data_IF_313686287747
#
_entry.id   IF_313686287747
#
_cell.length_a   1.000
_cell.length_b   1.000
_cell.length_c   1.000
_cell.angle_alpha   90.00
_cell.angle_beta   90.00
_cell.angle_gamma   90.00
#
_symmetry.space_group_name_H-M   'P 1'
#
loop_
_entity.id
_entity.type
_entity.pdbx_description
1 polymer ?
#
# COMPACT_ATOMS: atom_id res chain seq x y z
N UNK A 1 6.92 -1.75 15.04
CA UNK A 1 7.31 -3.02 14.31
C UNK A 1 6.83 -4.30 15.01
N UNK A 2 8.06 -4.62 15.94
CA UNK A 2 8.39 -5.67 16.47
C UNK A 2 7.04 -6.14 17.44
N UNK A 3 5.92 -5.08 18.53
CA UNK A 3 5.32 -4.86 18.99
C UNK A 3 4.02 -5.22 18.11
N UNK A 4 4.21 -5.01 17.15
CA UNK A 4 2.62 -4.95 16.29
C UNK A 4 3.03 -6.16 15.41
N UNK A 5 3.95 -6.71 14.51
CA UNK A 5 4.34 -7.82 13.53
C UNK A 5 4.67 -8.94 14.02
N UNK A 6 4.76 -9.00 15.61
CA UNK A 6 5.79 -10.55 15.57
C UNK A 6 6.76 -10.87 14.89
N UNK A 7 7.01 -12.25 16.05
CA UNK A 7 8.26 -12.87 15.21
C UNK A 7 7.91 -13.53 13.41
N UNK A 8 6.38 -13.99 13.75
CA UNK A 8 6.15 -14.33 12.74
C UNK A 8 6.02 -13.81 10.99
N UNK A 9 5.60 -12.52 11.01
CA UNK A 9 5.64 -11.85 10.02
C UNK A 9 6.75 -10.55 9.47
N UNK A 10 7.46 -10.50 10.37
CA UNK A 10 8.69 -9.68 10.42
C UNK A 10 9.42 -10.15 9.42
N UNK A 11 9.94 -11.46 8.97
CA UNK A 11 10.58 -12.25 8.05
C UNK A 11 10.16 -12.40 6.72
N UNK A 12 8.48 -12.00 7.00
CA UNK A 12 7.93 -11.84 5.37
C UNK A 12 8.32 -10.62 4.46
N UNK A 13 8.72 -9.36 5.12
CA UNK A 13 9.16 -7.72 5.00
C UNK A 13 10.40 -7.65 4.52
N UNK A 14 11.13 -7.73 3.45
CA UNK A 14 12.29 -8.18 2.80
C UNK A 14 12.88 -5.95 3.04
N UNK A 15 12.14 -5.35 2.53
CA UNK A 15 12.18 -3.86 2.70
C UNK A 15 11.06 -3.20 3.63
N UNK A 16 12.15 -2.02 4.07
CA UNK A 16 11.37 -1.60 4.99
C UNK A 16 11.56 -0.32 5.05
N UNK A 17 10.42 1.22 4.26
CA UNK A 17 10.12 2.29 4.63
C UNK A 17 9.42 2.97 5.56
N UNK A 18 10.10 3.12 6.60
CA UNK A 18 9.92 3.69 7.92
C UNK A 18 9.81 5.26 7.89
N UNK A 19 8.38 6.19 8.97
CA UNK A 19 9.17 7.34 9.29
C UNK A 19 8.94 8.33 8.25
N UNK A 20 8.13 8.44 7.28
CA UNK A 20 7.80 9.43 6.21
C UNK A 20 7.08 10.49 7.03
N UNK A 21 7.47 11.48 6.73
CA UNK A 21 6.60 12.95 6.95
C UNK A 21 5.45 12.97 5.96
N UNK A 22 4.61 13.80 6.72
CA UNK A 22 3.47 14.24 6.19
C UNK A 22 3.28 13.75 4.10
N UNK A 23 4.37 14.42 4.08
CA UNK A 23 4.72 14.80 2.79
C UNK A 23 5.72 13.71 1.90
N UNK A 24 6.42 12.92 2.99
CA UNK A 24 7.80 12.11 2.20
C UNK A 24 7.44 10.70 1.92
N UNK A 25 6.15 10.20 1.85
CA UNK A 25 5.79 8.93 1.43
C UNK A 25 6.29 8.40 0.08
N UNK A 26 6.05 9.62 -0.88
CA UNK A 26 6.24 9.31 -2.39
C UNK A 26 8.00 9.12 -2.38
N UNK A 27 8.75 9.82 -1.73
CA UNK A 27 10.57 9.32 -1.35
C UNK A 27 10.71 8.27 -1.13
N UNK A 28 10.19 7.83 -0.05
CA UNK A 28 10.30 6.35 0.56
C UNK A 28 10.16 5.58 0.14
N UNK A 29 8.50 5.57 -0.94
CA UNK A 29 8.27 3.97 -1.42
C UNK A 29 9.00 3.95 -2.64
N UNK A 30 9.65 4.99 -3.27
CA UNK A 30 10.31 4.90 -4.12
C UNK A 30 12.03 4.82 -3.63
N UNK A 31 12.26 4.78 -2.74
CA UNK A 31 13.66 4.31 -2.26
C UNK A 31 13.26 2.70 -1.94
N UNK A 32 12.11 2.68 -1.49
CA UNK A 32 11.83 0.71 -1.28
C UNK A 32 11.73 0.52 -2.58
N UNK A 33 11.12 0.67 -3.74
CA UNK A 33 11.29 0.14 -4.62
C UNK A 33 12.30 -0.06 -5.29
N UNK A 34 12.82 1.23 -5.42
CA UNK A 34 14.59 0.79 -5.85
C UNK A 34 15.40 -0.44 -5.16
N UNK A 35 15.26 -0.74 -3.79
CA UNK A 35 16.14 -1.96 -3.39
C UNK A 35 15.39 -2.58 -3.46
N UNK A 36 14.03 -3.31 -3.82
CA UNK A 36 13.22 -4.00 -4.35
C UNK A 36 14.11 -4.68 -6.05
N UNK A 37 14.37 -3.67 -6.65
CA UNK A 37 14.53 -3.79 -8.55
C UNK A 37 13.21 -4.01 -8.93
N UNK A 38 11.89 -3.91 -8.37
CA UNK A 38 10.72 -4.04 -8.97
C UNK A 38 9.95 -2.47 -9.77
N UNK A 39 9.98 -2.52 -10.79
CA UNK A 39 9.16 -1.46 -11.70
C UNK A 39 7.43 -1.12 -10.98
N UNK A 40 7.76 -0.53 -11.41
CA UNK A 40 5.87 0.63 -11.05
C UNK A 40 5.13 -0.98 -11.82
N UNK A 41 4.71 -0.77 -13.06
CA UNK A 41 4.00 -2.19 -13.69
C UNK A 41 4.00 -3.13 -12.87
N UNK A 42 4.65 -3.69 -12.15
CA UNK A 42 4.77 -5.12 -11.60
C UNK A 42 4.59 -4.73 -10.10
N UNK A 43 4.73 -3.54 -9.22
CA UNK A 43 3.74 -3.10 -8.02
C UNK A 43 2.90 -2.60 -8.04
N UNK A 44 1.99 -2.75 -6.55
CA UNK A 44 0.72 -2.51 -6.24
C UNK A 44 0.79 -1.76 -4.96
N UNK A 45 0.52 -0.66 -4.53
CA UNK A 45 0.10 0.40 -3.10
C UNK A 45 -1.27 -0.20 -2.55
N UNK A 46 -1.08 -1.08 -1.81
CA UNK A 46 -1.78 -1.67 -0.72
C UNK A 46 -1.98 -0.30 0.45
N UNK A 47 -3.25 0.02 0.55
CA UNK A 47 -3.40 1.14 2.01
C UNK A 47 -4.66 1.59 2.36
N UNK A 48 -5.06 1.70 3.39
CA UNK A 48 -6.46 2.86 3.45
C UNK A 48 -6.50 3.99 3.88
N UNK A 49 -5.69 4.79 3.57
CA UNK A 49 -5.61 6.50 3.46
C UNK A 49 -5.77 6.60 1.99
N UNK A 50 -6.46 8.40 1.81
CA UNK A 50 -6.28 8.85 0.19
C UNK A 50 -4.61 9.21 0.05
N UNK A 51 -3.91 9.14 0.81
CA UNK A 51 -2.52 9.90 0.63
C UNK A 51 -1.37 8.63 0.49
N UNK A 52 -2.18 7.61 0.48
CA UNK A 52 -1.67 6.01 -0.25
C UNK A 52 -2.18 6.01 -1.70
N UNK A 53 -3.21 6.61 -2.18
CA UNK A 53 -4.24 6.66 -3.02
C UNK A 53 -2.72 7.93 -3.91
N UNK A 54 -2.41 8.73 -3.39
CA UNK A 54 -1.68 9.71 -4.15
C UNK A 54 -0.42 9.39 -4.44
N UNK A 55 0.54 8.73 -3.65
CA UNK A 55 1.59 8.26 -3.80
C UNK A 55 1.49 7.33 -5.00
N UNK A 56 0.88 6.36 -4.93
CA UNK A 56 0.52 5.46 -5.75
C UNK A 56 0.12 6.33 -7.24
N UNK A 57 -0.45 7.05 -7.45
CA UNK A 57 -0.64 8.36 -8.80
C UNK A 57 0.43 8.52 -8.71
N UNK A 58 1.16 9.29 -7.98
CA UNK A 58 2.41 9.91 -8.36
C UNK A 58 3.77 8.93 -8.84
N UNK A 59 3.22 7.95 -8.63
CA UNK A 59 4.83 6.94 -8.86
C UNK A 59 4.05 5.78 -10.25
N UNK A 60 2.91 5.95 -9.97
CA UNK A 60 2.11 5.37 -10.97
C UNK A 60 1.78 3.64 -11.15
N UNK A 61 1.43 3.61 -9.87
CA UNK A 61 1.33 2.75 -9.19
C UNK A 61 -0.25 1.78 -9.17
N UNK A 62 -0.37 0.78 -9.71
CA UNK A 62 -1.91 0.47 -8.98
C UNK A 62 -1.97 0.47 -7.62
N UNK A 63 -3.59 0.58 -7.07
CA UNK A 63 -3.77 0.80 -5.89
C UNK A 63 -4.84 0.41 -5.37
N UNK A 64 -4.39 -0.53 -4.14
CA UNK A 64 -5.96 -1.28 -3.44
C UNK A 64 -6.31 -0.61 -1.83
N UNK A 65 -7.30 -0.22 -2.50
CA UNK A 65 -7.82 0.49 -0.85
C UNK A 65 -8.15 -0.35 -0.21
N UNK A 66 -7.67 -0.77 1.13
CA UNK A 66 -8.50 -1.19 2.34
C UNK A 66 -9.64 -0.52 3.62
N UNK A 67 -10.31 -1.43 3.42
CA UNK A 67 -11.38 -1.00 4.43
C UNK A 67 -11.69 -0.98 5.83
N UNK A 68 -10.40 -1.92 6.05
CA UNK A 68 -10.14 -1.98 7.61
C UNK A 68 -9.13 -1.10 8.33
N UNK A 69 -8.88 0.04 7.87
CA UNK A 69 -7.96 1.23 8.69
C UNK A 69 -8.76 2.58 8.57
N UNK A 70 -8.36 4.27 8.47
CA UNK A 70 -8.19 5.12 9.57
C UNK A 70 -9.98 5.75 8.47
N UNK A 71 -10.00 5.68 7.10
CA UNK A 71 -10.38 6.05 6.03
C UNK A 71 -11.83 5.17 5.76
N UNK A 72 -13.05 5.73 5.78
CA UNK A 72 -14.30 5.31 6.11
C UNK A 72 -13.82 4.95 4.03
N UNK A 73 -14.30 3.82 4.02
CA UNK A 73 -14.42 2.92 2.66
C UNK A 73 -15.38 3.99 1.67
N UNK A 74 -16.33 4.53 2.15
CA UNK A 74 -17.21 5.39 0.94
C UNK A 74 -16.45 6.83 0.35
N UNK A 75 -15.37 7.18 0.71
CA UNK A 75 -14.40 7.92 0.56
C UNK A 75 -13.25 7.57 -1.03
N UNK A 76 -13.73 5.96 -1.18
CA UNK A 76 -12.90 5.34 -2.14
C UNK A 76 -13.51 4.90 -3.02
N UNK A 77 -15.05 5.21 -2.99
CA UNK A 77 -16.28 5.16 -3.95
C UNK A 77 -16.12 5.77 -4.93
N UNK A 78 -16.25 5.47 -6.43
CA UNK A 78 -16.24 6.37 -7.47
C UNK A 78 -14.36 6.79 -7.88
N UNK A 79 -14.02 6.53 -6.81
CA UNK A 79 -12.37 6.88 -7.58
C UNK A 79 -11.61 6.11 -8.67
N UNK A 80 -11.36 6.41 -9.46
CA UNK A 80 -11.38 5.71 -11.19
C UNK A 80 -9.68 5.08 -10.39
N UNK A 81 -9.68 3.79 -10.81
CA UNK A 81 -8.52 3.18 -11.35
C UNK A 81 -8.51 2.62 -9.50
N UNK A 82 -9.27 2.58 -8.67
CA UNK A 82 -9.44 1.88 -7.20
C UNK A 82 -9.87 0.60 -6.74
N UNK A 83 -9.58 -0.37 -6.55
CA UNK A 83 -10.06 -1.11 -5.99
C UNK A 83 -10.03 -1.23 -5.05
N UNK A 84 -11.62 -1.67 -4.49
CA UNK A 84 -11.56 -1.87 -2.73
C UNK A 84 -11.58 -3.10 -2.10
N UNK A 85 -11.14 -3.34 -1.21
CA UNK A 85 -10.66 -4.82 -0.35
C UNK A 85 -11.43 -4.98 1.38
N UNK A 86 -12.30 -5.36 1.23
CA UNK A 86 -13.36 -5.48 2.01
C UNK A 86 -12.49 -5.79 3.14
N UNK A 87 -12.05 -7.05 3.78
CA UNK A 87 -11.16 -7.79 4.57
C UNK A 87 -9.63 -8.25 3.76
N UNK A 88 -9.04 -8.39 5.02
CA UNK A 88 -7.51 -8.83 4.96
C UNK A 88 -7.61 -10.33 4.17
N UNK A 89 -8.33 -11.40 4.44
CA UNK A 89 -8.42 -12.67 3.51
C UNK A 89 -8.46 -12.40 1.58
N UNK A 90 -9.70 -11.57 1.54
CA UNK A 90 -9.93 -10.86 0.33
C UNK A 90 -8.83 -10.45 -0.34
N UNK A 91 -7.60 -10.14 0.22
CA UNK A 91 -6.95 -8.89 -0.19
C UNK A 91 -5.76 -10.55 -1.84
N UNK A 92 -5.49 -11.43 -1.18
CA UNK A 92 -5.29 -12.39 -1.92
C UNK A 92 -5.75 -12.72 -2.95
N UNK A 93 -7.11 -12.44 -2.86
CA UNK A 93 -8.15 -12.93 -5.01
C UNK A 93 -7.83 -11.46 -5.15
N UNK A 94 -8.01 -9.92 -4.55
CA UNK A 94 -7.94 -9.11 -5.34
C UNK A 94 -6.57 -8.43 -6.00
N UNK A 95 -5.50 -9.52 -5.76
CA UNK A 95 -4.42 -9.34 -6.26
C UNK A 95 -4.07 -10.17 -7.66
N UNK A 96 -4.35 -10.88 -8.04
CA UNK A 96 -4.23 -12.30 -8.54
C UNK A 96 -5.19 -11.79 -9.82
N UNK A 97 -6.72 -11.28 -9.42
CA UNK A 97 -7.76 -10.83 -10.56
C UNK A 97 -7.31 -9.50 -11.22
#
# INVERSE_FOLDING_TARGET
>A
MERVLGPGCRPLVAHWGCGASLFGKAALTRRVMKAAGVPAARTVSVGDELRDLDVARTLGLDFIAVAWGYTAPARFAGLPGVRLCDTPHALRAVLTG
#
